data_IF_158858064670
#
_entry.id   IF_158858064670
#
_cell.length_a   1.000
_cell.length_b   1.000
_cell.length_c   1.000
_cell.angle_alpha   90.00
_cell.angle_beta   90.00
_cell.angle_gamma   90.00
#
_symmetry.space_group_name_H-M   'P 1'
#
loop_
_entity.id
_entity.type
_entity.pdbx_description
1 polymer ?
#
# COMPACT_ATOMS: atom_id res chain seq x y z
N UNK A 1 -10.74 11.36 -14.76
CA UNK A 1 -9.81 10.21 -15.08
C UNK A 1 -10.05 9.10 -13.86
N UNK A 2 -10.12 8.41 -13.54
CA UNK A 2 -10.24 7.15 -12.61
C UNK A 2 -9.19 7.08 -11.57
N UNK A 3 -9.58 7.19 -10.51
CA UNK A 3 -8.45 7.27 -9.10
C UNK A 3 -7.59 5.90 -8.63
N UNK A 4 -6.73 5.69 -8.78
CA UNK A 4 -5.71 4.85 -8.58
C UNK A 4 -5.76 4.37 -7.24
N UNK A 5 -6.97 2.69 -7.52
CA UNK A 5 -6.63 1.57 -6.69
C UNK A 5 -5.63 0.93 -6.04
N UNK A 6 -4.83 0.65 -5.25
CA UNK A 6 -4.02 -0.26 -4.76
C UNK A 6 -4.40 -1.03 -3.49
N UNK A 7 -4.05 -2.53 -3.98
CA UNK A 7 -4.00 -3.23 -2.82
C UNK A 7 -2.64 -3.16 -1.99
N UNK A 8 -2.44 -3.04 -0.66
CA UNK A 8 -1.74 -3.20 0.14
C UNK A 8 -1.61 -4.25 2.11
N UNK A 9 -0.79 -4.60 1.91
CA UNK A 9 -1.16 -5.06 3.95
C UNK A 9 -0.50 -3.74 4.88
N UNK A 10 -1.23 -3.74 5.76
CA UNK A 10 -0.92 -3.04 7.19
C UNK A 10 0.25 -3.79 7.67
N UNK A 11 1.37 -2.52 8.10
CA UNK A 11 2.72 -2.86 8.42
C UNK A 11 2.57 -2.43 9.61
N UNK A 12 1.91 -1.14 10.29
CA UNK A 12 2.03 -0.05 11.23
C UNK A 12 0.84 0.58 11.38
N UNK A 13 0.13 0.39 12.49
CA UNK A 13 -0.57 1.31 13.02
C UNK A 13 -0.39 1.88 14.09
N UNK A 14 0.61 2.50 14.50
CA UNK A 14 1.42 3.71 15.80
C UNK A 14 1.02 4.57 15.78
N UNK A 15 0.19 5.48 14.11
CA UNK A 15 -0.33 6.89 14.28
C UNK A 15 -1.69 7.23 14.62
N UNK A 16 -2.34 8.32 15.19
CA UNK A 16 -3.71 8.20 15.12
C UNK A 16 -4.29 9.10 13.76
N UNK A 17 -5.20 8.15 13.42
CA UNK A 17 -5.98 8.14 12.06
C UNK A 17 -5.23 7.94 11.13
N UNK A 18 -4.21 7.23 10.95
CA UNK A 18 -3.34 6.78 9.78
C UNK A 18 -2.30 5.36 9.70
N UNK A 19 -2.70 5.16 9.05
CA UNK A 19 -2.14 3.37 8.66
C UNK A 19 -1.04 3.54 7.61
N UNK A 20 -0.10 2.86 8.18
CA UNK A 20 1.39 2.48 6.79
C UNK A 20 1.00 1.09 6.39
N UNK A 21 0.85 1.42 5.53
CA UNK A 21 0.12 0.33 4.28
C UNK A 21 1.47 -0.21 3.39
N UNK A 22 1.65 -1.25 3.06
CA UNK A 22 3.18 -1.77 2.48
C UNK A 22 2.94 -1.99 0.84
N UNK A 23 2.70 -1.68 -0.53
CA UNK A 23 1.84 -1.81 -1.33
C UNK A 23 3.30 -2.63 -2.11
N UNK A 24 3.26 -3.89 -2.83
CA UNK A 24 3.95 -4.51 -3.68
C UNK A 24 3.60 -4.57 -5.12
N UNK A 25 4.26 -4.17 -6.34
CA UNK A 25 4.41 -4.26 -7.04
C UNK A 25 5.72 -4.96 -7.83
N UNK A 26 5.21 -5.40 -9.00
CA UNK A 26 5.85 -6.75 -9.85
C UNK A 26 6.27 -6.34 -11.14
N UNK A 27 7.54 -6.12 -11.34
CA UNK A 27 8.05 -5.15 -12.64
C UNK A 27 9.10 -6.35 -13.24
N UNK A 28 9.02 -6.05 -14.49
CA UNK A 28 10.35 -6.84 -15.42
C UNK A 28 11.28 -5.95 -15.23
N UNK A 29 12.50 -6.48 -14.95
CA UNK A 29 13.73 -5.39 -14.71
C UNK A 29 14.06 -4.98 -16.30
N UNK A 30 14.25 -4.04 -16.80
CA UNK A 30 14.42 -3.74 -18.50
C UNK A 30 15.56 -4.41 -19.06
N UNK A 31 16.57 -4.70 -18.26
CA UNK A 31 18.43 -5.40 -19.02
C UNK A 31 17.46 -6.96 -19.18
N UNK A 32 17.43 -7.75 -17.45
CA UNK A 32 17.80 -9.03 -17.82
C UNK A 32 16.41 -9.29 -17.30
N UNK A 33 15.34 -8.95 -17.90
CA UNK A 33 13.94 -9.31 -18.38
C UNK A 33 13.42 -10.14 -17.10
N UNK A 34 14.02 -10.09 -15.80
CA UNK A 34 14.11 -11.16 -14.76
C UNK A 34 12.41 -10.57 -14.07
N UNK A 35 11.62 -11.34 -14.01
CA UNK A 35 10.56 -10.93 -12.76
C UNK A 35 10.94 -10.14 -11.09
N UNK A 36 11.27 -8.57 -10.75
CA UNK A 36 11.56 -8.46 -9.93
C UNK A 36 10.26 -7.72 -8.96
N UNK A 37 10.15 -8.03 -7.35
CA UNK A 37 9.32 -7.37 -6.41
C UNK A 37 9.54 -6.21 -6.15
N UNK A 38 8.98 -5.05 -6.23
CA UNK A 38 8.92 -3.73 -5.78
C UNK A 38 8.65 -3.16 -4.34
N UNK A 39 8.38 -3.42 -3.07
CA UNK A 39 7.78 -2.27 -2.51
C UNK A 39 7.80 -1.33 -1.91
N UNK A 40 6.53 -0.67 -1.53
CA UNK A 40 6.55 1.21 -1.47
C UNK A 40 5.58 1.14 -0.33
N UNK A 41 5.76 1.78 0.74
CA UNK A 41 5.25 1.93 1.51
C UNK A 41 4.44 3.70 1.55
N UNK A 42 2.92 3.25 2.01
CA UNK A 42 1.87 4.61 1.89
C UNK A 42 1.44 4.82 2.85
N UNK A 43 1.18 6.18 3.13
CA UNK A 43 -0.04 6.00 4.76
C UNK A 43 -0.93 6.61 4.11
N UNK A 44 -2.07 5.97 4.60
CA UNK A 44 -3.32 6.05 3.88
C UNK A 44 -4.54 6.48 5.45
N UNK A 45 -5.01 7.36 5.07
CA UNK A 45 -5.87 7.95 6.36
C UNK A 45 -7.26 6.59 6.69
N UNK A 46 -7.33 6.70 8.10
CA UNK A 46 -8.62 5.79 8.46
C UNK A 46 -8.79 6.75 9.99
N UNK A 47 -10.59 7.01 9.72
CA UNK A 47 -10.51 7.88 10.80
C UNK A 47 -11.23 6.62 11.96
N UNK A 48 -11.22 6.15 11.75
CA UNK A 48 -12.01 4.92 12.62
C UNK A 48 -10.93 3.65 13.23
N UNK A 49 -9.18 4.02 12.97
CA UNK A 49 -8.67 2.97 13.51
C UNK A 49 -9.16 1.45 13.48
N UNK A 50 -9.90 0.96 12.41
CA UNK A 50 -10.49 -0.25 12.24
C UNK A 50 -9.59 -0.95 11.85
N UNK A 51 -8.32 -0.85 10.78
CA UNK A 51 -7.61 -2.00 10.09
C UNK A 51 -6.48 -1.98 11.28
N UNK A 52 -6.03 -3.64 11.27
CA UNK A 52 -4.96 -3.50 12.15
C UNK A 52 -3.82 -4.11 11.28
N UNK A 53 -2.96 -4.55 12.10
CA UNK A 53 -1.38 -4.91 11.49
C UNK A 53 -1.68 -6.12 11.14
N UNK A 54 -0.95 -6.34 9.62
CA UNK A 54 -1.22 -7.65 8.71
C UNK A 54 -2.55 -7.78 7.75
N UNK A 55 -3.63 -6.94 7.83
CA UNK A 55 -4.90 -6.97 6.90
C UNK A 55 -4.30 -6.46 5.75
N UNK A 56 -5.17 -7.27 4.72
CA UNK A 56 -5.24 -6.63 3.56
C UNK A 56 -6.22 -5.73 3.24
N UNK A 57 -5.60 -4.69 2.67
CA UNK A 57 -6.75 -3.26 2.50
C UNK A 57 -6.45 -3.06 0.87
N UNK A 58 -7.18 -2.11 0.54
CA UNK A 58 -7.34 -1.34 -0.59
C UNK A 58 -7.14 -0.04 -0.32
N UNK A 59 -6.45 0.36 -0.94
CA UNK A 59 -6.14 2.48 -0.37
C UNK A 59 -6.39 2.76 -2.19
N UNK A 60 -7.14 4.22 -1.90
CA UNK A 60 -7.20 4.65 -3.15
C UNK A 60 -6.86 6.81 -3.31
N UNK A 61 -6.45 6.94 -4.10
CA UNK A 61 -6.12 7.73 -4.42
C UNK A 61 -6.75 9.31 -3.68
N UNK A 62 -6.47 9.68 -3.15
CA UNK A 62 -7.26 11.03 -2.31
C UNK A 62 -6.15 12.13 -2.32
N UNK A 63 -7.22 13.59 -2.75
CA UNK A 63 -6.32 14.82 -2.98
C UNK A 63 -5.56 15.40 -1.84
#
# INVERSE_FOLDING_TARGET
MPKRVLQGVVVSDKNDKTVVVRVERRFTHPLLQKTVRRSKNYQAHDEKNEFKVGETMWIEECP
#
